data_IF_108759246651
#
_entry.id   IF_108759246651
#
_cell.length_a   1.000
_cell.length_b   1.000
_cell.length_c   1.000
_cell.angle_alpha   90.00
_cell.angle_beta   90.00
_cell.angle_gamma   90.00
#
_symmetry.space_group_name_H-M   'P 1'
#
loop_
_entity.id
_entity.type
_entity.pdbx_description
1 polymer ?
#
# COMPACT_ATOMS: atom_id res chain seq x y z
N UNK A 1 23.45 -4.75 -75.27
CA UNK A 1 24.23 -3.71 -75.72
C UNK A 1 24.16 -2.43 -75.03
N UNK A 2 24.94 -1.39 -74.50
CA UNK A 2 25.04 -0.13 -73.76
C UNK A 2 23.89 0.51 -73.75
N UNK A 3 23.83 1.69 -72.84
CA UNK A 3 24.57 2.58 -71.96
C UNK A 3 24.27 3.92 -72.03
N UNK A 4 23.99 4.68 -71.77
CA UNK A 4 24.09 6.25 -71.67
C UNK A 4 23.29 6.58 -70.73
N UNK A 5 23.32 6.91 -69.37
CA UNK A 5 24.39 7.89 -68.45
C UNK A 5 24.28 9.74 -69.49
N UNK A 6 23.24 10.92 -68.25
CA UNK A 6 23.20 11.91 -68.72
C UNK A 6 22.46 12.84 -67.67
N UNK A 7 22.95 13.09 -66.55
CA UNK A 7 22.69 13.87 -65.74
C UNK A 7 23.34 15.38 -66.01
N UNK A 8 23.04 16.55 -65.32
CA UNK A 8 23.14 17.67 -65.19
C UNK A 8 22.43 18.55 -64.73
N UNK A 9 23.55 19.08 -63.30
CA UNK A 9 23.07 19.88 -62.49
C UNK A 9 22.85 21.51 -62.90
N UNK A 10 21.69 22.21 -62.21
CA UNK A 10 22.45 23.53 -61.96
C UNK A 10 21.44 23.90 -60.92
N UNK A 11 21.97 24.32 -59.76
CA UNK A 11 21.31 25.10 -58.57
C UNK A 11 20.81 26.70 -59.45
N UNK A 12 20.24 27.38 -58.25
CA UNK A 12 20.18 28.65 -57.38
C UNK A 12 18.72 29.48 -56.95
N UNK A 13 18.74 29.93 -55.13
CA UNK A 13 18.06 30.67 -54.71
C UNK A 13 17.38 31.93 -55.15
N UNK A 14 16.40 32.11 -55.11
CA UNK A 14 16.40 33.34 -54.47
C UNK A 14 14.83 33.60 -54.12
N UNK A 15 14.88 34.21 -52.41
CA UNK A 15 13.73 34.60 -51.30
C UNK A 15 13.23 36.12 -52.31
N UNK A 16 11.91 36.15 -51.60
CA UNK A 16 10.95 37.40 -51.96
C UNK A 16 9.74 37.30 -51.58
N UNK A 17 9.29 37.15 -50.37
CA UNK A 17 8.06 38.29 -49.88
C UNK A 17 6.64 38.78 -50.50
N UNK A 18 5.85 38.27 -50.30
CA UNK A 18 4.72 39.74 -50.36
C UNK A 18 2.71 39.09 -49.88
N UNK A 19 2.69 39.74 -48.59
CA UNK A 19 1.39 39.94 -48.69
C UNK A 19 -0.21 39.44 -49.33
N UNK A 20 -0.74 38.76 -48.46
CA UNK A 20 -1.83 39.38 -47.51
C UNK A 20 -3.05 40.35 -47.94
N UNK A 21 -4.14 39.85 -47.99
CA UNK A 21 -5.60 40.55 -47.84
C UNK A 21 -6.83 39.58 -47.51
N UNK A 22 -7.14 39.32 -46.36
CA UNK A 22 -8.14 39.86 -45.70
C UNK A 22 -9.48 40.32 -46.27
N UNK A 23 -10.54 39.65 -45.67
CA UNK A 23 -11.85 40.54 -46.00
C UNK A 23 -12.40 39.77 -44.85
N UNK A 24 -13.05 40.27 -43.85
CA UNK A 24 -14.05 39.79 -42.58
C UNK A 24 -15.25 40.67 -42.73
N UNK A 25 -16.10 39.81 -42.63
CA UNK A 25 -17.49 40.24 -42.04
C UNK A 25 -18.69 39.26 -41.72
N UNK A 26 -19.08 39.30 -40.49
CA UNK A 26 -20.37 38.92 -40.02
C UNK A 26 -21.25 38.17 -40.56
N UNK A 27 -21.84 37.46 -39.17
CA UNK A 27 -22.87 37.03 -38.14
C UNK A 27 -24.07 36.27 -39.01
N UNK A 28 -24.66 35.34 -38.73
CA UNK A 28 -25.85 34.97 -37.68
C UNK A 28 -25.76 33.75 -37.29
N UNK A 29 -25.59 33.06 -36.15
CA UNK A 29 -26.26 31.88 -35.29
C UNK A 29 -26.83 30.74 -35.81
N UNK A 30 -26.95 29.60 -35.93
CA UNK A 30 -27.46 28.64 -34.48
C UNK A 30 -26.70 27.61 -34.04
N UNK A 31 -26.40 27.46 -32.70
CA UNK A 31 -25.99 26.23 -31.35
C UNK A 31 -26.08 24.99 -32.13
N UNK A 32 -24.97 24.43 -31.56
CA UNK A 32 -24.90 23.10 -30.27
C UNK A 32 -23.62 22.37 -30.39
N UNK A 33 -22.23 22.30 -29.78
CA UNK A 33 -21.69 21.52 -29.44
C UNK A 33 -20.39 21.59 -28.86
N UNK A 34 -21.09 22.20 -27.50
CA UNK A 34 -19.66 22.81 -26.82
C UNK A 34 -19.99 22.36 -25.01
N UNK A 35 -19.09 21.23 -24.91
CA UNK A 35 -19.30 20.85 -23.48
C UNK A 35 -18.14 19.79 -23.39
N UNK A 36 -17.07 20.57 -22.70
CA UNK A 36 -16.01 20.16 -21.93
C UNK A 36 -14.78 18.91 -22.41
N UNK A 37 -13.87 19.62 -22.99
CA UNK A 37 -12.88 19.36 -23.21
C UNK A 37 -12.04 19.76 -21.64
N UNK A 38 -12.00 18.77 -20.58
CA UNK A 38 -11.02 18.79 -19.54
C UNK A 38 -9.68 18.43 -20.26
N UNK A 39 -8.83 19.22 -20.03
CA UNK A 39 -7.10 19.64 -20.62
C UNK A 39 -6.51 19.28 -18.99
N UNK A 40 -6.46 17.66 -18.95
CA UNK A 40 -6.16 17.19 -17.80
C UNK A 40 -4.66 17.85 -17.73
N UNK A 41 -3.97 18.43 -16.87
CA UNK A 41 -2.40 18.94 -16.91
C UNK A 41 -2.06 17.89 -16.35
N UNK A 42 -0.85 17.49 -17.02
CA UNK A 42 -0.09 16.23 -16.70
C UNK A 42 0.39 16.82 -15.63
N UNK A 43 0.56 15.70 -14.59
CA UNK A 43 1.39 16.20 -12.99
C UNK A 43 2.82 15.78 -13.59
N UNK A 44 4.04 16.59 -13.41
CA UNK A 44 4.90 16.18 -13.35
C UNK A 44 5.49 14.85 -12.49
N UNK A 45 5.83 14.01 -13.00
CA UNK A 45 6.28 12.62 -12.27
C UNK A 45 7.18 12.76 -11.11
N UNK A 46 5.77 12.73 -9.95
CA UNK A 46 6.24 12.11 -8.80
C UNK A 46 6.04 10.56 -8.58
N UNK A 47 6.77 9.49 -8.33
CA UNK A 47 6.44 8.03 -7.74
C UNK A 47 6.03 7.97 -6.23
N UNK A 48 4.86 7.87 -6.64
CA UNK A 48 4.25 7.30 -5.12
C UNK A 48 4.22 6.18 -4.23
N UNK A 49 4.77 6.06 -3.26
CA UNK A 49 5.00 4.33 -2.90
C UNK A 49 3.97 3.73 -2.75
N UNK A 50 3.65 2.60 -2.59
CA UNK A 50 2.52 1.35 -2.14
C UNK A 50 2.04 1.19 -1.74
N UNK A 51 3.05 1.36 -0.44
CA UNK A 51 2.96 1.49 0.93
C UNK A 51 1.77 2.57 1.41
N UNK A 52 2.09 3.35 0.65
CA UNK A 52 1.58 5.00 0.73
C UNK A 52 0.19 5.15 0.43
N UNK A 53 -0.88 4.04 0.16
CA UNK A 53 -2.24 4.13 0.34
C UNK A 53 -2.95 3.69 1.37
N UNK A 54 -2.53 4.65 2.38
CA UNK A 54 -3.86 4.79 3.56
C UNK A 54 -4.61 5.83 2.77
N UNK A 55 -5.12 5.98 2.32
CA UNK A 55 -5.77 7.52 2.10
C UNK A 55 -6.11 8.23 2.78
N UNK A 56 -5.59 9.84 2.07
CA UNK A 56 -5.89 10.45 2.36
C UNK A 56 -5.99 11.62 1.23
N UNK A 57 -7.70 11.31 0.87
CA UNK A 57 -8.37 12.29 -0.63
C UNK A 57 -9.58 13.04 0.55
N UNK A 58 -9.89 13.94 0.44
CA UNK A 58 -10.55 14.82 0.95
C UNK A 58 -11.89 14.36 0.72
N UNK A 59 -13.23 13.87 1.60
CA UNK A 59 -14.38 13.19 1.66
C UNK A 59 -15.24 13.84 1.40
N UNK A 60 -15.17 15.04 0.13
CA UNK A 60 -16.51 15.07 -0.45
C UNK A 60 -16.98 13.57 -1.57
N UNK A 61 -17.69 12.60 -1.55
CA UNK A 61 -18.11 11.69 -2.15
C UNK A 61 -17.69 11.51 -3.39
N UNK A 62 -16.54 11.46 -3.65
CA UNK A 62 -15.73 11.03 -4.52
C UNK A 62 -14.63 10.36 -4.33
N UNK A 63 -14.75 8.81 -5.12
CA UNK A 63 -13.61 8.12 -4.82
C UNK A 63 -12.32 7.69 -5.52
N UNK A 64 -11.43 7.27 -5.40
CA UNK A 64 -10.07 7.18 -6.52
C UNK A 64 -9.83 7.63 -7.41
N UNK A 65 -11.68 7.53 -8.25
CA UNK A 65 -11.57 8.14 -9.63
C UNK A 65 -12.60 9.15 -9.81
N UNK A 66 -13.12 9.25 -8.96
CA UNK A 66 -13.86 10.61 -8.97
C UNK A 66 -15.26 9.88 -9.92
N UNK A 67 -16.06 9.12 -9.63
CA UNK A 67 -17.16 8.45 -9.84
C UNK A 67 -17.65 7.52 -8.95
N UNK A 68 -18.84 7.37 -8.93
CA UNK A 68 -19.79 6.61 -7.28
C UNK A 68 -19.75 5.22 -8.00
N UNK A 69 -19.37 4.67 -6.75
CA UNK A 69 -19.79 3.01 -7.27
C UNK A 69 -21.24 2.30 -7.29
N UNK A 70 -21.68 3.09 -7.44
CA UNK A 70 -23.58 2.57 -7.56
C UNK A 70 -23.40 1.35 -8.76
N UNK A 71 -23.11 1.92 -10.01
CA UNK A 71 -23.32 0.66 -11.00
C UNK A 71 -22.57 -0.21 -11.01
N UNK A 72 -21.05 -0.51 -10.22
CA UNK A 72 -20.60 -1.21 -10.29
C UNK A 72 -20.73 -2.42 -8.85
N UNK A 73 -21.21 -1.92 -7.99
CA UNK A 73 -22.43 -2.46 -6.83
C UNK A 73 -23.41 -3.60 -7.33
N UNK A 74 -24.43 -2.56 -8.50
CA UNK A 74 -25.08 -3.18 -8.73
C UNK A 74 -25.15 -4.09 -9.97
N UNK A 75 -24.23 -4.31 -10.91
CA UNK A 75 -23.38 -5.37 -11.39
C UNK A 75 -22.94 -6.33 -10.88
N UNK A 76 -22.41 -6.55 -9.41
CA UNK A 76 -21.80 -7.08 -8.80
C UNK A 76 -23.35 -8.37 -8.42
N UNK A 77 -24.22 -7.56 -7.56
CA UNK A 77 -25.25 -7.84 -6.80
C UNK A 77 -26.22 -8.67 -8.31
N UNK A 78 -26.04 -8.13 -9.29
CA UNK A 78 -27.05 -8.99 -10.27
C UNK A 78 -26.31 -10.15 -10.96
N UNK A 79 -24.88 -10.12 -11.26
CA UNK A 79 -23.96 -11.31 -11.66
C UNK A 79 -24.26 -12.15 -10.28
N UNK A 80 -24.27 -12.01 -9.20
CA UNK A 80 -24.18 -13.31 -8.13
C UNK A 80 -25.97 -13.65 -7.87
N UNK A 81 -26.93 -12.70 -7.94
CA UNK A 81 -27.72 -13.42 -7.75
C UNK A 81 -28.40 -14.28 -8.54
N UNK A 82 -28.02 -14.09 -9.93
CA UNK A 82 -28.64 -14.77 -11.64
C UNK A 82 -27.47 -15.68 -11.29
N UNK A 83 -26.62 -16.05 -10.54
CA UNK A 83 -25.76 -17.46 -10.23
C UNK A 83 -26.90 -18.25 -8.79
N UNK A 84 -27.03 -17.59 -8.22
CA UNK A 84 -28.21 -18.18 -7.12
C UNK A 84 -28.05 -17.97 -5.90
N UNK A 85 -27.02 -17.15 -5.51
CA UNK A 85 -26.39 -16.57 -4.42
C UNK A 85 -27.72 -15.28 -3.46
N UNK A 86 -27.97 -15.70 -2.43
CA UNK A 86 -28.83 -14.78 -1.83
C UNK A 86 -28.25 -13.29 -1.39
N UNK A 87 -29.22 -12.13 -1.11
CA UNK A 87 -28.46 -11.33 -1.05
C UNK A 87 -27.64 -11.11 0.12
N UNK A 88 -28.18 -11.79 0.87
CA UNK A 88 -27.41 -12.37 2.58
C UNK A 88 -25.91 -12.47 2.43
N UNK A 89 -26.18 -13.85 1.38
CA UNK A 89 -24.41 -14.31 1.30
C UNK A 89 -23.35 -13.19 0.27
N UNK A 90 -24.34 -12.61 -0.49
CA UNK A 90 -23.61 -11.19 -1.36
C UNK A 90 -23.05 -10.02 -0.65
N UNK A 91 -23.74 -9.67 0.84
CA UNK A 91 -23.51 -8.76 1.89
C UNK A 91 -22.33 -9.47 2.56
N UNK A 92 -22.44 -10.40 3.23
CA UNK A 92 -21.23 -11.21 3.59
C UNK A 92 -19.78 -11.16 2.61
N UNK A 93 -19.94 -11.19 1.36
CA UNK A 93 -18.66 -11.26 0.50
C UNK A 93 -18.48 -9.70 0.42
N UNK A 94 -19.19 -8.55 0.42
CA UNK A 94 -19.44 -7.26 0.48
C UNK A 94 -17.92 -6.78 1.91
N UNK A 95 -19.04 -7.39 2.97
CA UNK A 95 -18.30 -7.00 4.09
C UNK A 95 -17.24 -7.58 4.38
N UNK A 96 -16.64 -9.23 3.80
CA UNK A 96 -15.22 -8.81 3.62
C UNK A 96 -14.77 -8.11 3.10
N UNK A 97 -14.66 -7.36 2.29
CA UNK A 97 -13.69 -6.75 1.25
C UNK A 97 -14.14 -5.19 2.03
N UNK A 98 -14.71 -5.19 3.54
CA UNK A 98 -13.92 -3.73 3.64
C UNK A 98 -13.89 -2.34 3.32
N UNK A 99 -12.61 -2.26 3.50
CA UNK A 99 -11.97 -1.17 2.72
C UNK A 99 -11.40 -1.25 1.24
N UNK A 100 -11.27 -1.96 0.75
CA UNK A 100 -11.34 -2.43 -0.67
C UNK A 100 -12.67 -2.75 -1.27
N UNK A 101 -14.11 -2.36 -0.97
CA UNK A 101 -15.30 -2.68 -1.53
C UNK A 101 -15.18 -1.01 -2.62
N UNK A 102 -14.95 -0.04 -1.99
CA UNK A 102 -15.16 1.25 -2.96
C UNK A 102 -14.36 1.06 -4.00
N UNK A 103 -13.20 0.56 -3.54
CA UNK A 103 -11.93 0.51 -5.34
C UNK A 103 -12.21 -0.77 -5.62
N UNK A 104 -13.27 -1.67 -5.18
CA UNK A 104 -13.61 -2.81 -6.44
C UNK A 104 -15.08 -2.04 -6.94
N UNK A 105 -16.02 -1.73 -6.13
CA UNK A 105 -17.42 -1.28 -6.85
C UNK A 105 -16.75 0.19 -8.17
N UNK A 106 -16.12 0.80 -7.59
CA UNK A 106 -15.79 1.96 -8.48
C UNK A 106 -14.84 1.67 -10.16
N UNK A 107 -13.87 0.21 -10.01
CA UNK A 107 -13.47 -0.17 -10.90
C UNK A 107 -14.98 -0.97 -11.51
N UNK A 108 -15.44 -1.56 -11.24
CA UNK A 108 -16.87 -2.24 -11.35
C UNK A 108 -17.33 -1.29 -12.45
N UNK A 109 -17.72 0.06 -11.74
CA UNK A 109 -18.79 0.95 -12.71
C UNK A 109 -18.08 1.30 -13.95
N UNK A 110 -16.47 1.34 -14.03
CA UNK A 110 -16.05 1.43 -14.90
C UNK A 110 -16.62 -0.16 -16.42
N UNK A 111 -16.34 -1.10 -15.62
CA UNK A 111 -16.26 -2.12 -16.49
C UNK A 111 -17.76 -1.99 -16.85
N UNK A 112 -18.78 -1.95 -15.93
CA UNK A 112 -20.26 -1.99 -16.51
C UNK A 112 -20.19 -0.72 -17.42
N UNK A 113 -19.68 0.42 -17.24
CA UNK A 113 -20.07 1.19 -18.78
C UNK A 113 -19.54 0.53 -19.91
N UNK A 114 -18.35 0.40 -19.79
CA UNK A 114 -17.53 -0.74 -20.92
C UNK A 114 -18.37 -1.47 -21.56
N UNK A 115 -19.62 -2.40 -20.59
CA UNK A 115 -19.89 -3.67 -21.43
C UNK A 115 -21.25 -2.99 -21.52
N UNK A 116 -21.82 -1.85 -21.02
CA UNK A 116 -22.95 -0.91 -21.71
C UNK A 116 -23.23 -0.70 -23.06
N UNK A 117 -21.36 -0.27 -23.57
CA UNK A 117 -21.16 0.48 -24.76
C UNK A 117 -21.17 -0.49 -25.54
N UNK A 118 -20.52 -1.65 -25.54
CA UNK A 118 -20.98 -2.92 -26.07
C UNK A 118 -21.96 -3.77 -26.31
N UNK A 119 -23.42 -2.80 -25.76
CA UNK A 119 -24.66 -3.36 -25.88
C UNK A 119 -24.49 -4.76 -25.02
N UNK A 120 -23.51 -5.03 -24.29
CA UNK A 120 -23.70 -6.21 -23.26
C UNK A 120 -24.61 -6.05 -21.74
N UNK A 121 -25.50 -7.52 -21.61
CA UNK A 121 -26.36 -7.65 -20.46
C UNK A 121 -25.63 -8.41 -19.84
N UNK A 122 -26.15 -8.34 -18.15
CA UNK A 122 -25.33 -9.29 -17.44
C UNK A 122 -25.74 -10.70 -17.78
N UNK A 123 -26.95 -10.88 -18.14
CA UNK A 123 -26.86 -12.40 -18.95
C UNK A 123 -25.83 -12.83 -19.53
N UNK A 124 -25.55 -12.18 -20.85
CA UNK A 124 -23.98 -12.49 -21.36
C UNK A 124 -22.66 -12.79 -21.16
N UNK A 125 -22.52 -12.23 -19.67
CA UNK A 125 -21.64 -12.11 -19.09
C UNK A 125 -21.41 -13.69 -18.36
N UNK A 126 -22.67 -13.85 -17.81
CA UNK A 126 -22.76 -15.80 -17.28
C UNK A 126 -22.59 -16.73 -18.22
N UNK A 127 -23.11 -16.48 -19.65
CA UNK A 127 -23.01 -17.35 -20.48
C UNK A 127 -21.62 -16.97 -21.09
N UNK A 128 -20.45 -16.06 -21.31
CA UNK A 128 -19.45 -16.08 -22.28
C UNK A 128 -18.40 -17.29 -21.52
N UNK A 129 -18.61 -17.73 -23.19
CA UNK A 129 -17.41 -18.93 -22.82
C UNK A 129 -15.87 -18.34 -22.80
N UNK A 130 -15.42 -17.79 -23.33
CA UNK A 130 -14.23 -16.65 -23.60
C UNK A 130 -14.39 -15.58 -23.05
N UNK A 131 -14.46 -15.50 -21.58
CA UNK A 131 -14.13 -13.97 -20.24
C UNK A 131 -12.87 -13.95 -21.28
N UNK A 132 -11.56 -14.33 -21.47
CA UNK A 132 -10.22 -13.67 -21.35
C UNK A 132 -10.27 -12.98 -22.42
N UNK A 133 -11.09 -12.35 -23.46
CA UNK A 133 -11.23 -11.82 -24.64
C UNK A 133 -12.10 -10.72 -24.01
N UNK A 134 -12.93 -10.96 -23.31
CA UNK A 134 -13.92 -9.69 -22.81
C UNK A 134 -12.56 -8.87 -21.62
N UNK A 135 -12.32 -9.53 -21.14
CA UNK A 135 -10.81 -8.96 -20.37
C UNK A 135 -9.82 -7.95 -20.84
N UNK A 136 -9.33 -9.10 -21.93
CA UNK A 136 -8.12 -8.37 -22.88
C UNK A 136 -8.57 -6.95 -23.97
N UNK A 137 -9.99 -7.30 -24.44
CA UNK A 137 -10.58 -5.76 -24.66
C UNK A 137 -10.71 -5.04 -24.08
N UNK A 138 -11.28 -5.12 -22.49
CA UNK A 138 -11.36 -4.05 -21.64
C UNK A 138 -10.02 -3.76 -21.12
N UNK A 139 -9.34 -4.11 -21.06
CA UNK A 139 -7.83 -3.46 -20.57
C UNK A 139 -7.16 -2.80 -21.78
N UNK A 140 -7.58 -3.24 -23.03
CA UNK A 140 -7.32 -2.06 -24.66
C UNK A 140 -8.13 -1.23 -23.87
N UNK A 141 -9.11 -1.22 -23.86
CA UNK A 141 -9.83 0.27 -23.72
C UNK A 141 -9.74 1.13 -22.81
N UNK A 142 -9.40 0.68 -21.53
CA UNK A 142 -8.45 1.33 -20.57
C UNK A 142 -7.20 1.74 -20.79
N UNK A 143 -6.46 1.93 -21.86
CA UNK A 143 -5.18 1.91 -22.49
C UNK A 143 -4.96 3.69 -22.28
N UNK A 144 -5.74 4.14 -23.07
CA UNK A 144 -6.03 5.93 -23.40
C UNK A 144 -6.61 6.63 -22.28
N UNK A 145 -7.31 5.90 -21.46
CA UNK A 145 -7.88 6.63 -20.27
C UNK A 145 -7.65 6.47 -18.77
N UNK A 146 -6.71 5.57 -18.68
CA UNK A 146 -6.97 5.43 -17.46
C UNK A 146 -5.19 5.21 -16.98
N UNK A 147 -4.83 5.25 -15.79
CA UNK A 147 -2.97 4.96 -15.19
C UNK A 147 -3.06 3.90 -15.32
N UNK A 148 -1.65 3.13 -15.72
CA UNK A 148 -1.15 1.22 -15.16
C UNK A 148 -1.97 0.95 -13.94
N UNK A 149 -1.80 2.01 -13.23
CA UNK A 149 -2.40 1.23 -11.59
C UNK A 149 -3.74 1.35 -11.81
N UNK A 150 -4.62 2.34 -12.12
CA UNK A 150 -6.14 1.82 -12.28
C UNK A 150 -6.36 0.69 -13.25
N UNK A 151 -5.44 0.07 -14.56
CA UNK A 151 -5.84 -0.65 -15.08
C UNK A 151 -5.90 -1.98 -14.59
N UNK A 152 -4.74 -1.91 -13.94
CA UNK A 152 -4.08 -3.23 -12.97
C UNK A 152 -5.55 -3.71 -12.00
N UNK A 153 -5.85 -2.43 -10.80
CA UNK A 153 -6.45 -2.61 -10.09
C UNK A 153 -8.10 -3.52 -11.04
N UNK A 154 -8.56 -2.49 -12.40
CA UNK A 154 -9.95 -2.58 -12.62
C UNK A 154 -9.65 -4.23 -12.88
N UNK A 155 -8.91 -4.28 -14.15
CA UNK A 155 -8.09 -5.98 -14.28
C UNK A 155 -8.46 -6.85 -13.49
N UNK A 156 -7.66 -6.62 -12.28
CA UNK A 156 -8.42 -7.59 -10.86
C UNK A 156 -9.02 -7.56 -10.57
N UNK A 157 -9.86 -6.53 -10.49
CA UNK A 157 -11.64 -6.21 -10.34
C UNK A 157 -12.65 -7.42 -11.01
N UNK A 158 -12.38 -7.25 -12.14
CA UNK A 158 -12.95 -8.03 -12.90
C UNK A 158 -12.74 -9.73 -13.24
N UNK A 159 -11.61 -9.87 -12.88
CA UNK A 159 -11.25 -11.26 -12.94
C UNK A 159 -11.67 -11.86 -11.51
N UNK A 160 -11.82 -11.08 -10.22
CA UNK A 160 -12.66 -11.49 -9.14
C UNK A 160 -14.04 -11.66 -9.75
N UNK A 161 -14.74 -10.69 -10.13
CA UNK A 161 -16.31 -10.92 -10.33
C UNK A 161 -16.31 -12.09 -11.40
N UNK A 162 -14.80 -12.45 -12.51
CA UNK A 162 -15.84 -13.82 -13.64
C UNK A 162 -15.04 -14.98 -12.54
N UNK A 163 -14.47 -15.02 -11.52
CA UNK A 163 -13.96 -16.17 -10.31
C UNK A 163 -15.38 -16.32 -9.59
N UNK A 164 -15.63 -15.12 -9.04
CA UNK A 164 -17.37 -15.11 -8.71
C UNK A 164 -18.39 -15.88 -9.11
N UNK A 165 -18.58 -15.79 -10.29
CA UNK A 165 -19.24 -16.25 -11.41
C UNK A 165 -19.06 -17.76 -12.09
N UNK A 166 -17.95 -18.38 -11.32
CA UNK A 166 -17.40 -19.61 -11.49
C UNK A 166 -16.70 -19.94 -12.88
N UNK A 167 -16.48 -18.85 -13.67
CA UNK A 167 -15.46 -18.84 -14.62
C UNK A 167 -14.35 -19.43 -14.83
N UNK A 168 -13.63 -20.71 -15.68
CA UNK A 168 -12.48 -21.55 -15.37
C UNK A 168 -11.30 -20.24 -15.19
N UNK A 169 -10.41 -20.96 -13.91
CA UNK A 169 -9.40 -20.46 -14.08
C UNK A 169 -8.82 -19.46 -15.60
N UNK A 170 -8.35 -20.73 -16.06
CA UNK A 170 -7.24 -20.53 -17.90
C UNK A 170 -8.07 -19.69 -18.38
N UNK A 171 -9.56 -18.88 -18.19
CA UNK A 171 -10.00 -18.27 -18.78
C UNK A 171 -10.25 -16.95 -18.21
N UNK A 172 -9.61 -16.85 -17.05
CA UNK A 172 -9.53 -15.52 -16.25
C UNK A 172 -8.06 -14.95 -16.13
N UNK A 173 -6.90 -16.01 -16.00
CA UNK A 173 -5.67 -16.49 -16.18
C UNK A 173 -4.72 -16.57 -17.76
N UNK A 174 -5.47 -16.34 -18.22
CA UNK A 174 -4.78 -16.38 -19.67
C UNK A 174 -3.71 -15.98 -20.14
N UNK A 175 -2.81 -16.23 -21.04
CA UNK A 175 -1.27 -15.96 -21.40
C UNK A 175 -1.46 -14.60 -22.28
N UNK A 176 -2.65 -14.07 -22.71
CA UNK A 176 -3.05 -13.00 -23.59
C UNK A 176 -3.31 -12.00 -22.14
N UNK A 177 -3.69 -11.96 -21.41
CA UNK A 177 -4.46 -11.15 -20.63
C UNK A 177 -2.82 -11.07 -19.56
N UNK A 178 -2.36 -11.77 -19.39
CA UNK A 178 -0.59 -11.84 -18.47
C UNK A 178 0.32 -11.12 -19.55
N UNK A 179 0.34 -11.25 -20.81
CA UNK A 179 1.33 -10.28 -22.16
C UNK A 179 0.70 -8.93 -21.89
N UNK A 180 -0.60 -8.37 -21.81
CA UNK A 180 -0.77 -7.34 -21.76
C UNK A 180 -0.63 -6.56 -20.04
N UNK A 181 -1.01 -6.94 -19.20
CA UNK A 181 -0.54 -6.71 -17.58
C UNK A 181 0.80 -6.54 -17.35
N UNK A 182 2.11 -7.40 -18.39
CA UNK A 182 3.24 -7.18 -18.07
C UNK A 182 3.80 -6.26 -18.40
N UNK A 183 3.46 -5.39 -19.63
CA UNK A 183 3.99 -4.19 -19.61
C UNK A 183 3.48 -3.16 -19.00
N UNK A 184 2.12 -2.82 -18.11
CA UNK A 184 0.94 -1.90 -17.26
C UNK A 184 2.38 -2.44 -15.70
N UNK A 185 2.23 -3.67 -15.51
CA UNK A 185 3.03 -3.92 -14.47
C UNK A 185 4.15 -3.54 -13.98
N UNK A 186 5.29 -3.49 -15.50
CA UNK A 186 6.48 -3.07 -15.15
C UNK A 186 6.71 -1.44 -15.21
N UNK A 187 5.74 -0.80 -16.09
CA UNK A 187 5.69 0.33 -15.52
C UNK A 187 5.51 0.87 -14.70
N UNK A 188 4.16 0.51 -13.98
CA UNK A 188 3.50 0.79 -12.78
C UNK A 188 4.71 0.34 -11.38
N UNK A 189 5.40 -0.78 -11.74
CA UNK A 189 6.80 -0.67 -10.84
C UNK A 189 7.37 0.05 -10.44
N UNK A 190 7.62 0.60 -9.15
CA UNK A 190 8.25 2.11 -8.70
C UNK A 190 9.66 1.59 -9.08
N UNK A 191 10.66 2.17 -9.40
CA UNK A 191 11.66 2.43 -9.33
C UNK A 191 11.99 2.35 -7.86
N UNK A 192 13.32 1.32 -7.60
CA UNK A 192 13.31 1.48 -6.02
C UNK A 192 14.68 1.99 -5.72
N UNK A 193 14.04 3.52 -5.14
CA UNK A 193 15.27 4.86 -4.99
C UNK A 193 16.24 4.37 -3.60
N UNK A 194 17.03 4.62 -3.27
CA UNK A 194 17.83 4.89 -2.23
C UNK A 194 17.31 6.19 -1.69
N UNK A 195 16.56 6.71 -1.48
CA UNK A 195 16.56 7.85 -0.66
C UNK A 195 16.64 7.01 0.97
N UNK A 196 17.78 8.18 1.61
CA UNK A 196 17.57 7.59 3.28
C UNK A 196 16.19 8.30 3.36
N UNK A 197 15.37 8.15 4.49
CA UNK A 197 14.24 8.52 4.90
C UNK A 197 14.99 9.60 6.06
N UNK A 198 13.82 10.32 6.64
CA UNK A 198 14.13 11.03 7.75
C UNK A 198 14.47 10.28 9.11
N UNK A 199 15.64 11.09 10.05
CA UNK A 199 16.06 9.96 11.30
C UNK A 199 15.31 10.25 11.90
N UNK A 200 14.81 9.06 12.64
CA UNK A 200 13.59 8.71 13.65
C UNK A 200 13.98 9.67 14.78
N UNK A 201 15.25 10.02 15.68
CA UNK A 201 15.68 10.92 16.38
C UNK A 201 15.11 11.98 16.15
N UNK A 202 15.25 12.45 15.08
CA UNK A 202 14.39 14.21 15.10
C UNK A 202 13.41 14.33 15.81
N UNK A 203 12.59 13.28 15.31
CA UNK A 203 11.04 13.27 15.49
C UNK A 203 10.79 13.20 17.56
N UNK A 204 12.06 11.93 18.22
CA UNK A 204 12.34 11.96 19.15
C UNK A 204 12.71 13.15 19.99
N UNK A 205 13.61 14.05 19.42
CA UNK A 205 13.93 15.46 20.07
C UNK A 205 12.94 16.23 19.96
N UNK A 206 12.28 16.17 18.82
CA UNK A 206 10.97 17.46 19.08
C UNK A 206 9.68 17.01 20.31
N UNK A 207 9.59 15.45 20.40
CA UNK A 207 8.44 15.01 21.64
C UNK A 207 8.99 15.45 22.29
N UNK A 208 10.33 15.31 23.18
CA UNK A 208 10.57 15.47 23.77
C UNK A 208 11.10 17.16 24.42
N UNK A 209 11.35 17.68 23.51
CA UNK A 209 11.04 19.23 23.87
C UNK A 209 9.72 19.66 23.81
N UNK A 210 8.38 18.80 23.86
CA UNK A 210 7.60 19.05 24.08
C UNK A 210 6.65 18.56 25.82
N UNK A 211 7.86 18.09 26.14
CA UNK A 211 8.08 17.00 27.61
C UNK A 211 7.74 18.28 28.70
N UNK A 212 8.29 19.13 28.33
CA UNK A 212 7.65 20.45 29.48
C UNK A 212 6.41 21.26 29.34
N UNK A 213 6.30 21.17 28.36
CA UNK A 213 4.81 21.56 28.53
C UNK A 213 3.61 20.82 28.48
N UNK A 214 3.89 18.87 28.57
CA UNK A 214 3.18 18.65 29.36
C UNK A 214 3.00 18.17 30.93
N UNK A 215 4.78 18.32 31.05
CA UNK A 215 4.66 17.99 32.54
C UNK A 215 4.24 19.38 33.05
N UNK A 216 4.10 20.74 33.24
CA UNK A 216 3.84 22.38 33.14
C UNK A 216 2.45 22.19 33.07
N UNK A 217 1.62 21.17 32.68
CA UNK A 217 0.12 21.22 32.06
C UNK A 217 -0.63 22.10 31.48
N UNK A 218 0.65 22.66 30.52
CA UNK A 218 0.14 23.77 29.55
C UNK A 218 -0.12 23.17 27.96
N UNK A 219 -0.16 21.93 27.77
CA UNK A 219 -0.10 21.22 26.57
C UNK A 219 -1.97 20.92 27.06
N UNK A 220 -2.46 21.39 25.39
CA UNK A 220 -4.16 21.22 25.64
C UNK A 220 -4.06 19.69 25.05
N UNK A 221 -5.16 19.02 25.64
CA UNK A 221 -5.90 17.47 25.04
C UNK A 221 -6.01 17.06 23.67
N UNK A 222 -6.05 17.97 22.82
CA UNK A 222 -5.69 17.55 21.34
C UNK A 222 -4.13 17.81 20.83
N UNK A 223 -3.08 18.02 21.73
CA UNK A 223 -1.64 18.25 21.52
C UNK A 223 -1.49 16.87 22.27
N UNK A 224 -2.36 16.44 23.50
CA UNK A 224 -1.40 15.36 24.29
C UNK A 224 -1.91 14.10 23.23
N UNK A 225 -3.17 14.13 22.84
CA UNK A 225 -3.89 12.90 22.28
C UNK A 225 -3.11 12.94 20.55
N UNK A 226 -2.30 13.59 20.26
CA UNK A 226 -1.20 13.43 18.66
C UNK A 226 -0.02 12.87 18.98
N UNK A 227 0.52 13.47 19.86
CA UNK A 227 1.86 13.32 20.47
C UNK A 227 1.79 11.65 20.72
N UNK A 228 0.62 11.38 21.92
CA UNK A 228 0.27 9.99 22.32
C UNK A 228 0.08 8.69 20.49
N UNK A 229 -0.69 9.14 20.11
CA UNK A 229 -0.51 8.80 18.76
C UNK A 229 0.36 8.76 18.22
N UNK A 230 1.14 9.42 18.22
CA UNK A 230 2.55 9.38 17.49
C UNK A 230 3.61 8.01 18.49
N UNK A 231 4.02 8.28 19.31
CA UNK A 231 4.18 7.53 20.10
C UNK A 231 3.88 5.92 19.74
N UNK A 232 2.73 5.42 19.85
CA UNK A 232 2.23 4.67 20.15
C UNK A 232 2.29 4.04 18.67
N UNK A 233 2.33 4.45 17.92
CA UNK A 233 2.75 4.21 16.04
C UNK A 233 4.36 4.12 16.35
N UNK A 234 5.63 4.47 16.56
CA UNK A 234 6.74 4.76 17.01
C UNK A 234 7.02 3.77 17.72
N UNK A 235 6.35 3.36 18.83
CA UNK A 235 6.75 2.25 19.64
C UNK A 235 6.07 0.73 18.83
N UNK A 236 4.99 0.47 18.82
CA UNK A 236 4.44 -0.99 18.43
C UNK A 236 4.57 -0.95 16.88
N UNK A 237 5.11 0.35 16.04
CA UNK A 237 4.67 0.05 14.56
C UNK A 237 3.42 -0.10 13.81
N UNK A 238 2.29 0.53 14.40
CA UNK A 238 1.31 -0.08 13.76
C UNK A 238 0.68 0.43 13.07
N UNK A 239 -0.14 0.34 12.12
CA UNK A 239 -1.26 1.15 11.26
C UNK A 239 -1.62 2.04 11.49
N UNK A 240 -2.38 3.07 11.34
CA UNK A 240 -3.21 4.12 11.99
C UNK A 240 -4.13 3.65 11.91
N UNK A 241 -4.66 2.79 11.27
CA UNK A 241 -5.97 2.31 10.97
C UNK A 241 -6.29 1.35 12.20
N UNK A 242 -4.95 0.47 12.58
CA UNK A 242 -4.91 -0.47 13.39
C UNK A 242 -4.84 0.68 15.15
N UNK A 243 -4.01 1.52 14.68
CA UNK A 243 -4.26 2.59 15.83
C UNK A 243 -5.49 2.82 16.53
N UNK A 244 -6.13 3.87 15.31
CA UNK A 244 -7.33 4.08 15.91
C UNK A 244 -8.45 3.17 16.00
N UNK A 245 -8.54 2.07 15.58
CA UNK A 245 -9.56 1.11 16.03
C UNK A 245 -9.33 0.69 17.61
N UNK A 246 -8.38 0.70 18.07
CA UNK A 246 -7.10 0.34 19.37
C UNK A 246 -7.79 0.49 20.16
N UNK A 247 -8.00 -0.66 21.57
CA UNK A 247 -8.54 -0.45 22.67
C UNK A 247 -7.23 -0.35 24.13
N UNK A 248 -7.16 0.46 24.47
CA UNK A 248 -6.13 0.85 25.68
C UNK A 248 -6.87 0.57 26.90
N UNK A 249 -6.16 -0.82 27.75
CA UNK A 249 -6.26 -1.50 28.61
C UNK A 249 -5.16 -1.18 29.36
N UNK A 250 -6.08 -0.05 30.54
CA UNK A 250 -4.96 0.73 31.42
C UNK A 250 -5.01 -0.13 32.59
N UNK A 251 -5.07 -1.34 32.91
CA UNK A 251 -5.13 -2.27 34.05
C UNK A 251 -3.92 -2.01 35.07
N UNK A 252 -3.07 -2.21 33.99
CA UNK A 252 -1.62 -2.24 35.11
C UNK A 252 -0.93 -0.60 34.68
N UNK A 253 -1.58 0.27 34.31
CA UNK A 253 -1.07 1.36 33.74
C UNK A 253 0.24 2.08 35.18
N UNK A 254 0.06 1.65 36.00
CA UNK A 254 0.33 2.10 37.47
C UNK A 254 1.74 1.25 37.94
N UNK A 255 1.82 0.20 37.18
CA UNK A 255 3.11 -0.81 36.80
C UNK A 255 4.08 -0.60 35.41
N UNK A 256 3.64 0.40 35.02
CA UNK A 256 4.34 1.08 33.79
C UNK A 256 4.19 0.62 32.92
N UNK A 257 3.20 -0.42 32.70
CA UNK A 257 2.63 -1.57 31.30
C UNK A 257 1.29 -0.75 30.84
N UNK A 258 0.78 -0.93 29.53
CA UNK A 258 -0.25 -0.06 28.85
C UNK A 258 -0.58 -1.49 27.79
N UNK A 259 -1.65 -2.56 27.64
CA UNK A 259 -1.83 -2.80 26.40
C UNK A 259 -2.78 -2.45 25.64
N UNK A 260 -2.08 -2.06 24.58
CA UNK A 260 -3.29 -2.16 23.08
C UNK A 260 -3.61 -3.58 22.52
N UNK A 261 -4.80 -3.75 22.44
CA UNK A 261 -5.53 -4.74 21.91
C UNK A 261 -6.09 -4.10 20.31
N UNK A 262 -6.11 -4.35 19.59
CA UNK A 262 -6.45 -4.44 18.15
C UNK A 262 -6.57 -5.54 17.28
N UNK A 263 -6.87 -5.00 15.76
CA UNK A 263 -6.97 -6.47 14.88
C UNK A 263 -5.82 -5.73 13.30
N UNK A 264 -5.40 -6.81 13.34
CA UNK A 264 -4.89 -6.71 11.84
C UNK A 264 -5.62 -6.93 11.05
N UNK A 265 -5.53 -6.16 10.54
CA UNK A 265 -6.58 -5.65 8.56
C UNK A 265 -5.90 -6.10 7.78
N UNK A 266 -4.21 -6.81 7.82
CA UNK A 266 -3.57 -7.07 6.40
C UNK A 266 -2.78 -8.45 6.79
N UNK A 267 -2.79 -9.54 6.18
CA UNK A 267 -1.92 -11.27 6.71
C UNK A 267 -0.96 -10.71 7.35
N UNK A 268 -0.96 -11.32 8.14
CA UNK A 268 -1.92 -12.78 9.12
C UNK A 268 -3.21 -11.57 9.90
N UNK A 269 -4.20 -11.66 9.33
CA UNK A 269 -5.24 -11.52 9.96
C UNK A 269 -5.77 -11.56 11.22
N UNK A 270 -5.70 -11.11 12.30
CA UNK A 270 -6.21 -11.25 13.86
C UNK A 270 -6.13 -10.35 14.56
N UNK A 271 -6.88 -10.68 15.99
CA UNK A 271 -6.68 -9.59 17.42
C UNK A 271 -4.65 -10.00 17.39
N UNK A 272 -4.58 -8.96 17.73
CA UNK A 272 -3.25 -8.37 17.73
C UNK A 272 -3.12 -7.63 19.59
N UNK A 273 -2.78 -8.41 20.29
CA UNK A 273 -1.88 -7.16 21.58
C UNK A 273 -0.77 -6.73 21.65
N UNK A 274 -0.02 -5.43 21.88
CA UNK A 274 0.96 -4.91 22.11
C UNK A 274 0.99 -4.37 23.47
N UNK A 275 2.15 -5.11 24.27
CA UNK A 275 2.06 -4.46 25.55
C UNK A 275 3.41 -2.58 25.42
N UNK A 276 2.42 -1.74 25.94
CA UNK A 276 3.71 -0.55 25.70
C UNK A 276 4.45 -1.15 27.65
N UNK A 277 5.64 -0.51 27.16
CA UNK A 277 6.45 -0.31 29.04
C UNK A 277 6.97 0.65 28.81
N UNK A 278 7.33 1.26 30.15
CA UNK A 278 7.35 2.76 30.47
C UNK A 278 8.76 3.00 30.08
N UNK A 279 9.18 3.94 29.13
CA UNK A 279 10.53 3.98 28.56
C UNK A 279 11.40 4.36 29.96
N UNK A 280 12.67 4.48 30.00
CA UNK A 280 13.63 5.01 30.83
C UNK A 280 13.71 6.22 30.61
N UNK A 281 13.52 7.01 29.34
CA UNK A 281 13.80 8.42 29.18
C UNK A 281 12.01 8.90 29.49
N UNK A 282 11.61 9.72 30.17
CA UNK A 282 10.25 9.91 30.75
C UNK A 282 10.10 10.70 29.57
N UNK A 283 10.91 11.80 28.89
CA UNK A 283 10.42 12.56 28.29
C UNK A 283 9.59 12.30 26.92
N UNK A 284 10.24 11.16 26.70
CA UNK A 284 9.78 10.45 25.37
C UNK A 284 8.81 9.12 25.96
N UNK A 285 8.33 8.78 27.05
CA UNK A 285 7.70 7.85 27.36
C UNK A 285 5.99 7.57 27.11
N UNK A 286 5.83 7.01 26.47
CA UNK A 286 4.15 6.60 25.84
C UNK A 286 3.41 6.73 26.81
N UNK A 287 3.78 6.30 27.62
CA UNK A 287 2.75 5.62 28.91
C UNK A 287 2.14 6.92 29.63
N UNK A 288 3.46 7.93 29.92
CA UNK A 288 3.04 9.26 30.23
C UNK A 288 2.32 10.41 29.69
N UNK A 289 2.75 10.42 28.44
CA UNK A 289 1.85 11.32 27.65
C UNK A 289 0.46 10.78 27.80
N UNK A 290 0.38 9.46 27.67
CA UNK A 290 -1.17 8.59 27.63
C UNK A 290 -1.73 9.46 28.90
N UNK A 291 -1.29 8.81 30.29
CA UNK A 291 -1.41 9.30 31.46
C UNK A 291 -1.94 10.89 31.50
N UNK A 292 -1.01 11.97 31.37
CA UNK A 292 -1.72 13.49 31.01
C UNK A 292 -2.79 13.85 29.79
N UNK A 293 -2.72 12.70 28.86
CA UNK A 293 -3.97 12.83 28.06
C UNK A 293 -4.90 12.44 28.87
N UNK A 294 -4.99 11.43 29.96
CA UNK A 294 -6.42 10.66 30.04
C UNK A 294 -6.80 11.53 31.38
N UNK A 295 -5.75 12.22 32.24
CA UNK A 295 -6.08 13.39 33.29
C UNK A 295 -6.91 14.58 32.63
N UNK A 296 -6.58 14.81 31.64
CA UNK A 296 -7.48 15.81 30.60
C UNK A 296 -8.53 15.46 30.02
N UNK A 297 -9.14 13.94 29.94
CA UNK A 297 -10.13 13.90 28.88
C UNK A 297 -11.11 12.55 30.40
N UNK A 298 -12.21 13.45 30.40
CA UNK A 298 -13.24 12.16 30.60
C UNK A 298 -13.53 11.31 29.63
N UNK A 299 -12.48 9.96 29.72
CA UNK A 299 -12.82 8.86 29.38
C UNK A 299 -13.73 8.00 29.98
N UNK A 300 -14.92 7.19 29.47
CA UNK A 300 -15.22 5.88 29.54
C UNK A 300 -14.45 4.84 29.26
N UNK A 301 -14.36 3.61 29.58
CA UNK A 301 -13.51 2.42 29.61
C UNK A 301 -13.11 1.54 28.04
N UNK A 302 -13.94 2.34 27.15
CA UNK A 302 -14.38 1.10 25.95
C UNK A 302 -13.65 1.72 24.67
N UNK A 303 -13.09 2.98 24.50
CA UNK A 303 -12.73 3.02 23.10
C UNK A 303 -11.66 4.45 23.34
N UNK A 304 -10.47 4.36 22.55
CA UNK A 304 -9.22 5.23 23.15
C UNK A 304 -9.65 6.75 22.46
N UNK A 305 -10.50 7.10 21.13
CA UNK A 305 -10.48 8.06 20.86
C UNK A 305 -11.29 9.09 20.65
N UNK A 306 -12.54 8.92 22.46
CA UNK A 306 -13.41 9.55 21.83
C UNK A 306 -13.43 11.56 22.55
N UNK A 307 -13.75 12.41 21.91
CA UNK A 307 -14.11 13.87 22.15
C UNK A 307 -15.22 14.15 22.97
N UNK A 308 -15.45 13.85 24.64
CA UNK A 308 -16.35 14.56 24.76
C UNK A 308 -18.03 13.53 24.75
N UNK A 309 -18.98 13.88 25.60
CA UNK A 309 -20.01 13.13 26.30
C UNK A 309 -21.16 13.33 25.38
N UNK A 310 -21.20 14.11 24.25
CA UNK A 310 -22.11 14.28 23.02
C UNK A 310 -21.77 13.42 21.62
N UNK A 311 -20.43 13.34 21.00
CA UNK A 311 -19.94 12.75 19.76
C UNK A 311 -18.59 12.39 19.55
N UNK A 312 -18.72 11.03 18.36
CA UNK A 312 -17.86 10.91 17.51
C UNK A 312 -16.49 10.59 17.85
N UNK A 313 -15.91 9.14 18.02
CA UNK A 313 -14.47 8.47 17.55
C UNK A 313 -14.23 9.48 16.67
N UNK A 314 -12.73 9.76 16.71
CA UNK A 314 -11.85 10.16 15.90
C UNK A 314 -11.79 9.40 14.66
N UNK A 315 -12.49 9.84 13.33
CA UNK A 315 -11.74 9.04 12.21
C UNK A 315 -10.12 9.02 12.10
N UNK A 316 -10.07 7.76 10.89
CA UNK A 316 -8.74 7.70 10.89
C UNK A 316 -8.04 8.81 10.08
N UNK A 317 -8.88 9.32 9.24
CA UNK A 317 -8.23 10.57 8.67
C UNK A 317 -7.94 11.77 9.89
N UNK A 318 -8.80 11.77 10.65
CA UNK A 318 -8.68 12.74 11.94
C UNK A 318 -7.33 12.54 12.54
N UNK A 319 -7.41 11.21 13.12
CA UNK A 319 -5.67 10.93 13.07
C UNK A 319 -4.93 11.14 12.36
N UNK A 320 -4.65 10.64 11.49
CA UNK A 320 -3.65 10.69 10.21
C UNK A 320 -3.17 12.59 10.26
N UNK A 321 -4.32 13.58 9.94
CA UNK A 321 -3.88 14.72 10.15
C UNK A 321 -3.28 15.14 11.16
N UNK A 322 -3.87 14.79 12.60
CA UNK A 322 -3.22 14.76 13.74
C UNK A 322 -1.18 14.47 13.85
N UNK A 323 -1.37 13.22 13.81
CA UNK A 323 0.20 12.53 13.37
C UNK A 323 0.86 14.11 12.09
N UNK A 324 0.13 14.01 10.59
CA UNK A 324 0.92 14.55 10.30
C UNK A 324 1.47 16.17 10.68
N UNK A 325 1.01 16.99 11.22
CA UNK A 325 0.98 17.68 12.29
C UNK A 325 1.91 17.86 13.33
N UNK A 326 2.25 16.95 13.71
CA UNK A 326 3.58 16.25 14.76
C UNK A 326 4.57 16.17 13.79
N UNK A 327 4.81 15.79 12.44
CA UNK A 327 5.81 15.63 11.83
C UNK A 327 6.34 16.78 11.25
N UNK A 328 5.50 17.30 11.12
CA UNK A 328 5.44 18.53 10.17
C UNK A 328 5.68 19.76 11.13
N UNK A 329 5.96 19.79 12.55
CA UNK A 329 6.07 20.55 13.52
C UNK A 329 8.07 20.28 13.99
N UNK A 330 7.76 18.97 13.68
CA UNK A 330 9.30 17.97 13.60
C UNK A 330 10.25 18.61 12.55
N UNK A 331 9.42 19.18 11.74
CA UNK A 331 10.64 19.47 10.19
C UNK A 331 10.72 18.73 9.55
N UNK A 332 9.40 17.50 9.72
CA UNK A 332 9.28 16.40 8.70
C UNK A 332 8.62 16.52 8.03
N UNK A 333 8.62 17.51 7.00
CA UNK A 333 7.80 17.83 5.71
C UNK A 333 8.05 16.34 4.56
N UNK A 334 6.42 16.66 3.71
CA UNK A 334 6.64 16.05 2.46
C UNK A 334 6.82 14.18 2.65
N UNK A 335 6.50 14.04 4.04
CA UNK A 335 6.32 12.81 4.25
C UNK A 335 4.94 12.09 4.63
N UNK A 336 4.41 10.67 4.37
CA UNK A 336 3.00 10.43 5.12
C UNK A 336 3.24 9.58 5.85
N UNK A 337 1.96 9.81 7.14
CA UNK A 337 2.51 8.85 8.61
C UNK A 337 2.79 7.35 8.63
N UNK A 338 3.11 6.57 7.02
CA UNK A 338 3.24 5.55 7.45
C UNK A 338 4.81 5.34 7.14
N UNK A 339 5.42 6.47 7.24
CA UNK A 339 6.70 6.92 7.14
C UNK A 339 7.71 6.85 8.34
N UNK A 340 6.93 6.60 9.60
CA UNK A 340 6.94 6.57 10.86
C UNK A 340 7.43 5.29 11.48
N UNK A 341 6.27 3.88 10.79
CA UNK A 341 6.74 2.73 10.67
C UNK A 341 7.97 2.47 9.89
N UNK A 342 8.64 3.27 9.14
CA UNK A 342 9.62 2.52 8.20
C UNK A 342 11.03 2.96 8.89
N UNK A 343 11.14 4.92 9.36
CA UNK A 343 12.06 5.16 10.27
C UNK A 343 12.11 4.43 11.22
N UNK A 344 10.99 3.75 12.08
CA UNK A 344 11.26 2.85 13.32
C UNK A 344 11.54 1.76 12.90
N UNK A 345 11.70 1.02 11.89
CA UNK A 345 11.88 -0.52 11.83
C UNK A 345 13.53 -0.25 11.52
N UNK A 346 13.74 1.28 10.18
CA UNK A 346 15.35 1.31 9.86
C UNK A 346 16.08 1.34 11.08
N UNK A 347 15.20 2.74 11.81
CA UNK A 347 16.17 2.91 13.21
C UNK A 347 16.51 1.38 14.22
N UNK A 348 16.02 0.75 14.21
CA UNK A 348 16.16 -0.76 14.68
C UNK A 348 16.83 -1.15 14.08
N UNK A 349 16.97 -1.39 13.05
CA UNK A 349 18.34 -2.13 12.08
C UNK A 349 19.49 -1.30 12.22
N UNK A 350 19.78 -0.30 12.34
CA UNK A 350 20.71 0.70 12.66
C UNK A 350 21.05 0.02 13.80
N UNK A 351 20.79 -0.26 14.58
CA UNK A 351 21.18 -0.88 16.13
C UNK A 351 21.26 -2.18 16.20
N UNK A 352 21.43 -2.87 15.41
CA UNK A 352 22.48 -4.24 14.92
C UNK A 352 21.00 -5.23 15.32
N UNK A 353 19.54 -4.73 15.50
CA UNK A 353 18.46 -5.97 16.18
C UNK A 353 18.58 -7.16 14.87
N UNK A 354 18.17 -8.14 15.04
CA UNK A 354 18.08 -9.77 14.83
C UNK A 354 16.61 -9.50 13.94
N UNK A 355 16.70 -9.94 12.49
CA UNK A 355 15.78 -10.00 11.86
C UNK A 355 14.47 -10.67 11.81
N UNK A 356 14.70 -12.27 12.98
CA UNK A 356 13.76 -12.33 14.04
C UNK A 356 13.21 -11.59 14.82
N UNK A 357 13.92 -10.26 15.49
CA UNK A 357 13.31 -9.30 16.54
C UNK A 357 12.32 -8.51 15.82
N UNK A 358 13.33 -8.12 14.59
CA UNK A 358 12.18 -7.06 13.76
C UNK A 358 10.74 -7.05 13.35
N UNK A 359 10.43 -8.74 12.88
CA UNK A 359 9.55 -9.33 12.27
C UNK A 359 8.39 -9.81 13.10
N UNK A 360 9.10 -10.20 14.64
CA UNK A 360 8.02 -10.27 15.48
C UNK A 360 7.41 -9.07 16.07
N UNK A 361 8.51 -8.00 16.29
CA UNK A 361 8.02 -6.66 16.85
C UNK A 361 7.35 -6.19 15.88
N UNK A 362 7.48 -5.77 14.33
CA UNK A 362 6.41 -5.29 13.57
C UNK A 362 5.17 -6.28 13.02
N UNK A 363 5.61 -7.52 12.98
CA UNK A 363 4.47 -8.63 12.65
C UNK A 363 4.37 -9.03 11.45
N UNK A 364 5.42 -9.02 11.01
CA UNK A 364 5.70 -9.68 9.90
C UNK A 364 5.98 -11.16 9.66
N UNK A 365 5.92 -11.73 8.99
CA UNK A 365 5.87 -13.36 8.78
C UNK A 365 7.45 -13.54 8.99
N UNK A 366 8.61 -14.44 9.62
CA UNK A 366 9.40 -14.82 9.45
C UNK A 366 10.33 -14.58 8.09
N UNK A 367 9.42 -15.43 7.08
CA UNK A 367 9.45 -15.67 5.77
C UNK A 367 9.56 -14.34 4.69
N UNK A 368 8.99 -13.40 5.10
CA UNK A 368 8.96 -12.40 5.06
C UNK A 368 10.33 -11.68 4.19
N UNK A 369 10.28 -10.96 2.57
CA UNK A 369 11.00 -10.51 2.02
C UNK A 369 10.82 -8.77 2.66
N UNK A 370 9.67 -8.68 2.96
CA UNK A 370 8.54 -7.39 3.18
C UNK A 370 10.26 -6.21 4.13
N UNK A 371 10.58 -6.64 4.60
CA UNK A 371 11.47 -5.69 5.74
C UNK A 371 12.83 -5.48 5.04
N UNK A 372 13.35 -6.49 4.59
CA UNK A 372 14.50 -6.13 3.41
C UNK A 372 14.43 -5.79 2.11
N UNK A 373 13.37 -5.74 1.49
CA UNK A 373 13.30 -5.11 0.39
C UNK A 373 12.54 -3.30 0.60
N UNK A 374 11.49 -3.19 1.63
CA UNK A 374 11.68 -1.97 1.55
C UNK A 374 11.83 -1.21 2.73
N UNK A 375 12.80 -1.96 3.72
CA UNK A 375 13.16 -0.87 5.08
C UNK A 375 14.56 -0.95 5.20
N UNK A 376 15.31 -2.32 4.93
CA UNK A 376 16.52 -2.07 5.07
C UNK A 376 17.45 -1.22 3.31
N UNK A 377 17.27 -0.16 3.86
CA UNK A 377 17.81 0.61 2.84
C UNK A 377 19.60 0.91 3.14
N UNK A 378 20.08 0.61 4.25
CA UNK A 378 20.99 1.25 4.87
C UNK A 378 22.18 0.12 4.33
N UNK A 379 21.82 -1.18 4.12
CA UNK A 379 23.48 -1.81 4.07
C UNK A 379 24.09 -1.73 2.99
N UNK A 380 23.71 -0.87 1.89
CA UNK A 380 24.30 -0.67 0.51
C UNK A 380 25.94 0.58 1.47
N UNK A 381 25.80 1.98 1.99
CA UNK A 381 26.56 2.34 3.14
C UNK A 381 27.55 1.23 3.89
N UNK A 382 26.84 0.64 4.15
CA UNK A 382 27.80 -0.15 5.53
C UNK A 382 28.60 -1.17 4.19
N UNK A 383 28.41 -1.58 3.37
CA UNK A 383 28.89 -2.42 1.76
C UNK A 383 30.11 -1.35 1.54
N UNK A 384 29.79 0.04 1.00
CA UNK A 384 30.56 0.88 0.44
C UNK A 384 31.25 1.22 1.51
N UNK A 385 31.43 1.48 2.73
CA UNK A 385 32.43 1.49 3.68
C UNK A 385 32.91 0.12 4.02
N UNK A 386 33.02 -0.87 3.91
CA UNK A 386 33.62 -2.15 4.11
C UNK A 386 34.71 -2.32 2.61
N UNK A 387 34.01 -2.04 1.44
CA UNK A 387 34.51 -1.77 0.32
C UNK A 387 35.53 -1.01 0.18
N UNK A 388 35.43 0.33 0.64
CA UNK A 388 36.51 1.41 0.68
C UNK A 388 37.58 1.20 1.41
N UNK A 389 37.11 0.50 2.87
CA UNK A 389 38.48 -0.12 4.18
C UNK A 389 38.82 -1.33 3.27
N UNK A 390 38.44 -2.08 2.35
CA UNK A 390 39.65 -3.17 1.89
C UNK A 390 40.00 -2.37 0.65
N UNK A 391 39.51 -0.86 0.16
CA UNK A 391 40.64 -0.60 -1.11
C UNK A 391 41.75 0.06 -0.05
N UNK A 392 41.71 0.50 0.79
CA UNK A 392 42.85 1.01 2.21
C UNK A 392 43.21 0.04 2.54
N UNK A 393 44.51 -0.85 2.01
CA UNK A 393 45.56 -1.02 2.90
C UNK A 393 46.09 -0.27 3.66
N UNK A 394 45.86 -0.49 5.50
CA UNK A 394 47.04 0.26 6.41
C UNK A 394 47.35 -0.99 6.88
N UNK A 395 48.46 -1.48 7.04
CA UNK A 395 49.24 -2.11 8.27
C UNK A 395 48.27 -1.96 9.86
N UNK A 396 47.22 -2.52 9.80
CA UNK A 396 46.25 -2.37 11.16
C UNK A 396 46.77 -3.59 12.18
N UNK A 397 46.88 -2.62 13.35
CA UNK A 397 46.91 -3.63 14.60
C UNK A 397 45.73 -4.40 14.99
N UNK A 398 45.90 -6.07 15.39
CA UNK A 398 44.97 -7.06 15.62
C UNK A 398 43.70 -6.43 16.70
N UNK A 399 43.95 -4.95 17.24
CA UNK A 399 42.13 -4.48 18.15
C UNK A 399 41.47 -3.96 16.73
N UNK A 400 41.87 -3.26 15.73
CA UNK A 400 40.77 -2.96 14.97
C UNK A 400 40.49 -3.59 13.97
N UNK A 401 40.89 -5.01 13.71
CA UNK A 401 40.62 -6.18 13.13
C UNK A 401 39.37 -6.72 14.02
N UNK A 402 39.27 -7.25 14.96
CA UNK A 402 38.70 -7.73 16.24
C UNK A 402 37.49 -6.87 16.14
N UNK A 403 37.37 -5.48 16.11
CA UNK A 403 35.90 -4.76 15.96
C UNK A 403 34.88 -4.96 14.52
N UNK A 404 35.74 -5.16 13.33
CA UNK A 404 35.42 -5.75 12.04
C UNK A 404 35.24 -6.94 12.02
N UNK A 405 35.83 -7.66 13.04
CA UNK A 405 35.34 -9.47 12.24
C UNK A 405 33.90 -9.72 13.66
N UNK A 406 33.60 -8.53 14.51
CA UNK A 406 32.46 -8.72 15.49
C UNK A 406 31.27 -8.42 14.43
N UNK A 407 31.16 -7.25 13.16
CA UNK A 407 30.23 -6.53 12.46
C UNK A 407 30.14 -7.98 11.19
N UNK A 408 31.33 -8.50 10.66
CA UNK A 408 31.60 -9.73 9.60
C UNK A 408 30.53 -10.97 10.26
N UNK A 409 31.16 -11.24 11.48
CA UNK A 409 30.59 -12.96 12.03
C UNK A 409 28.85 -12.31 12.72
N UNK A 410 28.55 -10.91 12.56
CA UNK A 410 27.15 -11.02 12.10
C UNK A 410 26.32 -11.14 11.09
N UNK A 411 26.96 -10.69 9.49
CA UNK A 411 27.08 -10.68 8.19
C UNK A 411 26.73 -12.30 8.34
N UNK A 412 28.09 -13.16 8.51
CA UNK A 412 27.97 -14.87 8.23
C UNK A 412 26.98 -15.48 9.01
N UNK A 413 26.42 -15.30 10.33
CA UNK A 413 25.21 -15.71 10.83
C UNK A 413 24.20 -15.68 9.77
N UNK A 414 23.67 -14.33 9.04
CA UNK A 414 23.27 -14.29 7.86
C UNK A 414 22.99 -14.77 7.03
N UNK A 415 24.53 -15.19 6.84
CA UNK A 415 24.90 -15.78 5.03
C UNK A 415 24.57 -17.00 5.45
N UNK A 416 24.33 -17.90 6.74
CA UNK A 416 24.26 -19.08 6.99
C UNK A 416 22.38 -19.32 6.95
N UNK A 417 21.82 -18.50 7.51
CA UNK A 417 20.75 -18.32 7.15
C UNK A 417 19.60 -18.24 5.41
N UNK A 418 20.72 -17.59 4.79
CA UNK A 418 20.68 -17.42 3.63
C UNK A 418 20.93 -19.32 2.89
N UNK A 419 21.92 -19.74 2.98
CA UNK A 419 22.23 -20.92 2.53
C UNK A 419 21.31 -21.82 3.17
N UNK A 420 20.71 -21.80 4.29
CA UNK A 420 19.43 -22.84 4.82
C UNK A 420 18.00 -22.44 3.72
N UNK A 421 17.94 -21.03 3.68
CA UNK A 421 16.39 -20.49 2.95
C UNK A 421 16.60 -20.61 1.36
N UNK A 422 17.82 -20.88 0.75
CA UNK A 422 18.25 -20.73 -0.84
C UNK A 422 18.07 -22.39 -0.79
N UNK A 423 18.70 -23.01 -0.01
CA UNK A 423 18.83 -24.66 -0.48
C UNK A 423 17.17 -24.99 0.02
N UNK A 424 16.46 -24.31 1.11
CA UNK A 424 14.79 -24.24 1.33
C UNK A 424 14.24 -23.97 -0.10
N UNK A 425 14.42 -22.89 -0.86
CA UNK A 425 13.45 -22.17 -2.43
C UNK A 425 14.10 -22.76 -3.38
N UNK A 426 15.22 -23.41 -3.55
CA UNK A 426 15.60 -24.99 -4.52
C UNK A 426 14.87 -25.92 -4.65
N UNK A 427 15.00 -26.31 -3.13
CA UNK A 427 13.72 -27.64 -2.91
C UNK A 427 12.54 -27.34 -3.00
N UNK A 428 12.04 -25.99 -2.79
CA UNK A 428 10.73 -25.29 -3.00
C UNK A 428 10.34 -25.20 -4.70
N UNK A 429 11.25 -24.38 -5.12
CA UNK A 429 11.29 -24.49 -6.62
C UNK A 429 11.47 -25.37 -7.07
N UNK A 430 11.99 -26.76 -7.11
CA UNK A 430 12.22 -27.95 -7.46
C UNK A 430 10.43 -28.94 -7.68
N UNK A 431 10.24 -28.89 -5.81
CA UNK A 431 9.01 -29.39 -5.41
C UNK A 431 7.76 -28.23 -5.94
N UNK A 432 7.77 -27.32 -6.47
CA UNK A 432 6.88 -26.37 -7.94
C UNK A 432 6.42 -26.84 -9.23
N UNK A 433 7.50 -27.68 -9.68
CA UNK A 433 7.44 -28.06 -11.16
C UNK A 433 6.52 -29.33 -11.41
N UNK A 434 5.53 -30.06 -10.33
CA UNK A 434 4.85 -30.93 -10.67
C UNK A 434 3.90 -31.13 -9.29
N UNK A 435 2.63 -31.29 -9.60
CA UNK A 435 1.86 -30.93 -8.99
C UNK A 435 0.97 -31.65 -7.81
N UNK A 436 0.94 -31.38 -6.27
CA UNK A 436 0.44 -32.15 -5.11
C UNK A 436 -0.46 -31.07 -4.77
N UNK A 437 -1.95 -31.01 -5.70
CA UNK A 437 -3.11 -30.83 -4.78
C UNK A 437 -3.45 -31.54 -4.26
N UNK A 438 -2.91 -32.78 -3.21
CA UNK A 438 -3.99 -34.17 -2.82
C UNK A 438 -3.21 -34.01 -1.08
N UNK A 439 -4.25 -33.41 -0.65
CA UNK A 439 -4.27 -34.12 0.98
C UNK A 439 -5.31 -33.03 1.73
N UNK A 440 -6.77 -33.76 1.29
CA UNK A 440 -7.85 -33.75 2.51
C UNK A 440 -8.68 -34.83 1.65
N UNK A 441 -8.73 -36.33 2.34
CA UNK A 441 -9.67 -36.39 3.85
C UNK A 441 -9.07 -38.16 3.48
N UNK A 442 -8.85 -38.75 4.68
CA UNK A 442 -8.76 -40.38 4.89
C UNK A 442 -9.47 -41.14 6.41
N UNK A 443 -10.76 -40.12 6.46
CA UNK A 443 -11.19 -41.02 7.61
C UNK A 443 -12.82 -41.78 7.43
N UNK A 444 -12.74 -42.68 7.47
CA UNK A 444 -13.87 -43.57 7.85
C UNK A 444 -15.79 -43.45 7.18
N UNK A 445 -15.16 -44.02 5.86
CA UNK A 445 -16.94 -44.73 6.08
C UNK A 445 -16.99 -46.23 6.78
N UNK A 446 -18.17 -46.31 7.31
CA UNK A 446 -18.52 -47.80 8.25
C UNK A 446 -19.36 -47.81 7.14
N UNK A 447 -19.93 -48.80 6.77
CA UNK A 447 -21.01 -49.22 6.20
C UNK A 447 -22.27 -49.51 7.16
N UNK A 448 -23.51 -49.01 6.81
CA UNK A 448 -24.84 -49.58 8.05
C UNK A 448 -25.22 -51.00 7.64
N UNK A 449 -24.82 -51.78 7.97
CA UNK A 449 -25.36 -52.83 8.23
C UNK A 449 -27.16 -52.83 8.43
N UNK A 450 -27.64 -53.34 7.80
CA UNK A 450 -29.02 -53.82 8.19
C UNK A 450 -29.37 -54.90 7.25
N UNK A 451 -30.02 -56.20 7.73
CA UNK A 451 -30.78 -56.41 8.61
C UNK A 451 -30.85 -58.19 9.30
N UNK A 452 -31.05 -58.72 9.90
CA UNK A 452 -31.28 -59.97 10.70
C UNK A 452 -30.29 -60.51 10.88
#
# INVERSE_FOLDING_TARGET
MQGRVGASKRDNNCTGMGRAGMVDSSNANRNTLEGARRLVKRPQGRSMDEEEQSETTSMEDWDFLGRRGEKGEQLLKECLLNKGLTGQSIQGIIDVWHESWKRHACSLTIFAEYWAQQSGTVLQLLTLEQSYLTIANYITYLKPLESDACIIQASNTISTLFELMDKPMNSIKNKVIEYLMKQLVNRATKVRNEIRYWKLSQLMQYISKQATLRDENKSNSNQLTKVSLTLIMVYTVLRMAEVQMAELRIGYINQGDIVIATMTMKKPRGPVEKTLKAAQNRTICSIRWIQSWLEKGELRKEQVWRINRKEKVWSTDKCSKGVKRVLANAGIEGYNITSIRKASISETMDKNMTQIQIFRWSGHSDASATVRVNYDKNYKDIIRNILEYAGKQPNLNESEINNNYTLVSSIRRDASSLNYVQINREARISERIVPQWDRREGYASHPVDNVS
#
